data_IF_164578026031
#
_entry.id   IF_164578026031
#
_cell.length_a   1.000
_cell.length_b   1.000
_cell.length_c   1.000
_cell.angle_alpha   90.00
_cell.angle_beta   90.00
_cell.angle_gamma   90.00
#
_symmetry.space_group_name_H-M   'P 1'
#
loop_
_entity.id
_entity.type
_entity.pdbx_description
1 polymer ?
#
# COMPACT_ATOMS: atom_id res chain seq x y z
N UNK A 1 17.01 -19.36 9.73
CA UNK A 1 16.52 -20.03 10.96
C UNK A 1 15.58 -20.50 9.99
N UNK A 2 16.05 -22.27 10.29
CA UNK A 2 15.12 -22.95 9.94
C UNK A 2 13.93 -23.59 10.95
N UNK A 3 12.77 -23.74 10.66
CA UNK A 3 12.06 -24.31 12.25
C UNK A 3 11.04 -25.24 11.69
N UNK A 4 11.33 -26.84 11.72
CA UNK A 4 10.24 -27.86 11.46
C UNK A 4 8.97 -27.42 12.89
N UNK A 5 7.66 -27.37 11.75
CA UNK A 5 6.79 -27.29 12.41
C UNK A 5 5.72 -28.26 12.15
N UNK A 6 4.54 -28.86 13.37
CA UNK A 6 3.71 -30.03 13.16
C UNK A 6 2.22 -29.28 13.65
N UNK A 7 1.14 -29.67 12.42
CA UNK A 7 -0.03 -29.74 12.78
C UNK A 7 -0.57 -30.99 12.92
N UNK A 8 -1.25 -31.24 14.44
CA UNK A 8 -2.21 -32.71 14.64
C UNK A 8 -3.51 -32.06 13.11
N UNK A 9 -3.36 -33.28 12.83
CA UNK A 9 -3.97 -33.78 11.63
C UNK A 9 -4.13 -32.80 10.38
N UNK A 10 -3.16 -32.08 10.11
CA UNK A 10 -2.53 -31.50 8.39
C UNK A 10 -1.35 -31.86 8.33
N UNK A 11 -0.39 -31.95 9.36
CA UNK A 11 0.63 -32.53 8.62
C UNK A 11 2.18 -32.18 9.43
N UNK A 12 3.06 -32.16 8.29
CA UNK A 12 4.44 -31.51 8.88
C UNK A 12 4.47 -30.06 8.44
N UNK A 13 5.65 -29.03 8.70
CA UNK A 13 5.74 -28.00 8.06
C UNK A 13 7.17 -27.39 8.05
N UNK A 14 7.43 -26.86 7.13
CA UNK A 14 8.97 -26.26 7.72
C UNK A 14 8.69 -24.70 7.23
N UNK A 15 9.56 -24.19 8.14
CA UNK A 15 9.39 -22.52 8.24
C UNK A 15 11.37 -22.33 7.65
N UNK A 16 10.81 -21.73 6.83
CA UNK A 16 12.50 -20.61 6.64
C UNK A 16 12.15 -18.86 6.77
N UNK A 17 13.30 -18.26 7.77
CA UNK A 17 13.49 -17.48 7.82
C UNK A 17 15.25 -17.00 7.75
N UNK A 18 14.91 -15.90 7.07
CA UNK A 18 16.32 -15.34 6.53
C UNK A 18 16.37 -13.38 6.74
N UNK A 19 17.09 -13.53 7.66
CA UNK A 19 17.46 -12.09 8.11
C UNK A 19 18.62 -11.64 7.66
N UNK A 20 19.04 -10.54 6.87
CA UNK A 20 20.22 -10.06 6.16
C UNK A 20 20.14 -8.52 6.45
N UNK A 21 21.38 -8.06 6.83
CA UNK A 21 22.39 -6.93 6.57
C UNK A 21 23.62 -6.91 5.82
N UNK A 22 23.85 -7.04 4.92
CA UNK A 22 24.74 -6.98 4.21
C UNK A 22 25.95 -6.08 4.20
N UNK A 23 25.06 -4.17 4.37
CA UNK A 23 25.78 -3.37 3.97
C UNK A 23 24.99 -1.89 4.88
N UNK A 24 25.52 -1.02 5.31
CA UNK A 24 25.28 -0.27 5.97
C UNK A 24 24.07 0.42 5.73
N UNK A 25 23.23 0.53 6.47
CA UNK A 25 21.48 0.83 5.81
C UNK A 25 20.92 0.12 5.35
N UNK A 26 21.27 -1.37 4.90
CA UNK A 26 20.22 -2.33 4.85
C UNK A 26 19.86 -3.55 5.15
N UNK A 27 18.91 -3.83 5.43
CA UNK A 27 18.11 -4.46 6.53
C UNK A 27 16.95 -5.43 5.74
N UNK A 28 16.69 -6.38 5.85
CA UNK A 28 15.72 -7.34 5.49
C UNK A 28 15.62 -8.47 5.97
N UNK A 29 14.23 -9.01 5.41
CA UNK A 29 13.75 -10.41 5.80
C UNK A 29 13.29 -11.28 4.85
N UNK A 30 13.72 -12.37 4.39
CA UNK A 30 12.72 -13.42 3.63
C UNK A 30 12.09 -14.56 4.99
N UNK A 31 11.19 -14.56 5.10
CA UNK A 31 10.14 -15.21 5.39
C UNK A 31 9.51 -16.45 4.33
N UNK A 32 9.23 -17.97 4.52
CA UNK A 32 9.01 -18.63 3.72
C UNK A 32 8.57 -19.39 4.48
N UNK A 33 6.90 -20.02 4.24
CA UNK A 33 6.64 -20.83 5.37
C UNK A 33 5.47 -22.25 4.52
N UNK A 34 5.62 -23.42 4.49
CA UNK A 34 4.74 -24.40 3.78
C UNK A 34 4.66 -25.50 4.48
N UNK A 35 3.29 -26.26 4.34
CA UNK A 35 2.99 -27.10 5.46
C UNK A 35 2.55 -28.22 3.89
N UNK A 36 3.03 -29.21 4.55
CA UNK A 36 2.77 -30.75 3.51
C UNK A 36 1.79 -31.17 3.82
N UNK A 37 0.46 -31.11 2.91
CA UNK A 37 -1.14 -31.71 3.79
C UNK A 37 -0.82 -33.49 3.88
N UNK A 38 -1.66 -33.83 4.68
CA UNK A 38 -1.42 -35.10 5.15
C UNK A 38 -2.67 -36.02 4.62
N UNK A 39 -3.38 -34.88 5.06
CA UNK A 39 -5.19 -35.82 4.71
C UNK A 39 -5.77 -34.80 3.66
N UNK A 40 -6.46 -35.78 2.66
CA UNK A 40 -7.23 -34.86 1.97
C UNK A 40 -8.12 -34.08 2.37
N UNK A 41 -8.47 -32.96 1.58
CA UNK A 41 -9.39 -31.68 1.69
C UNK A 41 -10.85 -32.27 1.76
N UNK A 42 -11.89 -31.71 2.19
CA UNK A 42 -13.28 -32.00 2.06
C UNK A 42 -13.91 -31.14 1.02
N UNK A 43 -14.37 -31.30 -0.38
CA UNK A 43 -14.30 -30.85 -1.04
C UNK A 43 -15.90 -30.16 -0.74
N UNK A 44 -16.78 -30.78 0.30
CA UNK A 44 -18.24 -30.40 0.50
C UNK A 44 -18.20 -29.31 1.25
N UNK A 45 -17.19 -29.07 2.43
CA UNK A 45 -17.46 -27.84 2.96
C UNK A 45 -15.91 -26.86 2.80
N UNK A 46 -14.73 -27.44 1.96
CA UNK A 46 -13.99 -26.43 2.12
C UNK A 46 -13.78 -25.67 0.55
N UNK A 47 -14.85 -26.28 -0.45
CA UNK A 47 -15.01 -25.69 -1.96
C UNK A 47 -15.62 -23.85 -2.42
N UNK A 48 -16.06 -23.76 -0.52
CA UNK A 48 -17.24 -22.76 -0.47
C UNK A 48 -18.39 -22.14 -2.22
N UNK A 49 -17.77 -21.54 -3.04
CA UNK A 49 -19.23 -21.05 -4.43
C UNK A 49 -18.90 -22.19 -5.26
N UNK A 50 -17.74 -22.66 -4.91
CA UNK A 50 -17.73 -24.30 -6.09
C UNK A 50 -18.00 -25.10 -5.99
N UNK A 51 -18.53 -26.07 -7.14
CA UNK A 51 -19.01 -27.18 -6.63
C UNK A 51 -18.10 -28.30 -6.25
N UNK A 52 -18.73 -29.16 -4.92
CA UNK A 52 -17.77 -30.20 -5.06
C UNK A 52 -17.25 -30.96 -6.22
N UNK A 53 -18.50 -31.19 -6.94
CA UNK A 53 -17.60 -32.32 -8.18
C UNK A 53 -16.75 -31.82 -9.07
N UNK A 54 -16.54 -30.04 -9.09
CA UNK A 54 -15.85 -29.71 -9.91
C UNK A 54 -14.34 -29.73 -9.32
N UNK A 55 -14.18 -29.77 -8.46
CA UNK A 55 -12.45 -30.01 -7.74
C UNK A 55 -12.26 -31.47 -7.70
N UNK A 56 -11.09 -31.27 -8.53
CA UNK A 56 -10.28 -32.98 -9.31
C UNK A 56 -9.64 -33.60 -7.46
N UNK A 57 -9.69 -34.58 -7.58
CA UNK A 57 -8.97 -35.63 -6.60
C UNK A 57 -7.60 -35.26 -6.42
N UNK A 58 -6.71 -34.43 -7.34
CA UNK A 58 -5.21 -33.94 -7.35
C UNK A 58 -5.21 -32.26 -6.35
N UNK A 59 -6.71 -31.83 -6.24
CA UNK A 59 -6.93 -30.71 -5.32
C UNK A 59 -7.08 -30.54 -3.97
N UNK A 60 -6.87 -32.11 -3.78
CA UNK A 60 -7.56 -32.05 -2.17
C UNK A 60 -6.43 -32.35 -1.01
N UNK A 61 -5.20 -32.32 -2.28
CA UNK A 61 -3.76 -31.72 -1.18
C UNK A 61 -2.81 -30.23 -1.62
N UNK A 62 -3.95 -29.57 -1.36
CA UNK A 62 -3.27 -27.72 -1.80
C UNK A 62 -2.15 -27.60 -0.70
N UNK A 63 -0.90 -27.26 -1.55
CA UNK A 63 0.20 -27.04 -1.26
C UNK A 63 -0.54 -25.33 -0.40
N UNK A 64 0.44 -25.54 0.81
CA UNK A 64 0.17 -24.23 2.03
C UNK A 64 1.44 -23.64 2.17
N UNK A 65 1.22 -22.21 2.19
CA UNK A 65 2.04 -21.58 2.15
C UNK A 65 2.08 -20.55 1.87
N UNK A 66 2.95 -19.33 3.15
CA UNK A 66 3.20 -18.06 3.28
C UNK A 66 4.48 -17.51 3.00
N UNK A 67 4.79 -16.49 2.46
CA UNK A 67 5.72 -16.04 1.47
C UNK A 67 6.01 -14.58 2.14
N UNK A 68 6.72 -14.12 3.04
CA UNK A 68 7.04 -12.93 3.06
C UNK A 68 8.33 -12.19 2.86
N UNK A 69 8.40 -10.69 2.66
CA UNK A 69 9.51 -10.54 2.04
C UNK A 69 9.59 -8.89 2.39
N UNK A 70 10.28 -8.40 3.42
CA UNK A 70 10.99 -7.33 3.54
C UNK A 70 12.09 -6.73 3.62
N UNK A 71 12.41 -5.88 2.68
CA UNK A 71 13.74 -4.80 2.37
C UNK A 71 13.78 -3.07 2.66
N UNK A 72 14.88 -2.86 3.26
CA UNK A 72 14.75 -1.56 3.90
C UNK A 72 16.35 -1.07 3.13
N UNK A 73 16.37 -0.46 2.44
CA UNK A 73 17.96 0.23 2.27
C UNK A 73 17.99 1.25 1.95
N UNK A 74 18.82 1.89 3.39
CA UNK A 74 19.36 3.52 3.06
C UNK A 74 20.10 3.18 1.87
N UNK A 75 19.79 4.26 0.70
CA UNK A 75 21.07 4.68 -0.59
C UNK A 75 21.73 5.69 -0.60
N UNK A 76 21.51 6.87 0.43
CA UNK A 76 22.58 7.68 0.81
C UNK A 76 22.04 8.43 1.83
N UNK A 77 22.65 9.85 2.05
CA UNK A 77 21.77 10.47 3.52
C UNK A 77 20.34 10.93 3.53
N UNK A 78 19.65 11.02 1.82
CA UNK A 78 19.06 11.44 1.87
C UNK A 78 17.66 10.83 1.38
N UNK A 79 18.04 9.05 0.82
CA UNK A 79 17.44 8.71 -0.40
C UNK A 79 17.06 7.32 0.56
N UNK A 80 15.69 6.60 0.61
CA UNK A 80 15.54 5.26 1.02
C UNK A 80 15.05 4.26 0.00
N UNK A 81 15.07 3.10 -0.09
CA UNK A 81 14.49 1.99 -0.49
C UNK A 81 13.17 1.63 -0.10
N UNK A 82 12.01 1.06 0.34
CA UNK A 82 11.58 0.18 0.70
C UNK A 82 11.09 -0.89 -0.32
N UNK A 83 10.77 -2.23 0.18
CA UNK A 83 9.93 -3.27 -0.41
C UNK A 83 9.32 -4.17 0.44
N UNK A 84 8.30 -4.57 -0.07
CA UNK A 84 7.62 -5.22 0.47
C UNK A 84 6.86 -6.33 -0.30
N UNK A 85 6.69 -7.76 0.39
CA UNK A 85 5.55 -8.83 -0.57
C UNK A 85 5.44 -9.59 0.50
N UNK A 86 4.12 -9.68 0.17
CA UNK A 86 3.32 -10.60 1.11
C UNK A 86 2.38 -11.78 0.40
N UNK A 87 2.99 -12.83 0.23
CA UNK A 87 1.98 -14.14 -0.70
C UNK A 87 1.28 -14.93 0.16
N UNK A 88 0.33 -15.43 0.50
CA UNK A 88 -0.85 -16.75 0.96
C UNK A 88 -1.22 -17.27 -0.36
N UNK A 89 -0.71 -18.98 0.13
CA UNK A 89 -1.46 -20.02 -0.65
C UNK A 89 -3.06 -19.84 -1.14
N UNK A 90 -3.56 -19.28 0.13
CA UNK A 90 -5.02 -19.67 0.00
C UNK A 90 -5.61 -18.65 1.18
N UNK A 91 -6.86 -18.49 0.99
CA UNK A 91 -7.79 -17.84 2.02
C UNK A 91 -7.48 -18.58 3.35
N UNK A 92 -7.14 -19.36 3.69
CA UNK A 92 -7.72 -19.82 4.95
C UNK A 92 -6.51 -20.36 5.90
N UNK A 93 -5.08 -19.99 5.64
CA UNK A 93 -4.01 -20.00 5.43
C UNK A 93 -3.81 -19.25 6.71
N UNK A 94 -4.25 -17.99 6.77
CA UNK A 94 -4.35 -17.29 8.58
C UNK A 94 -5.16 -17.75 9.48
N UNK A 95 -5.75 -18.79 9.43
CA UNK A 95 -6.98 -19.23 9.69
C UNK A 95 -6.82 -20.61 10.96
N UNK A 96 -5.46 -21.39 9.75
CA UNK A 96 -5.53 -22.33 10.13
C UNK A 96 -4.09 -22.56 10.72
N UNK A 97 -3.55 -21.82 10.28
CA UNK A 97 -1.39 -21.79 11.05
C UNK A 97 -1.21 -20.74 11.57
N UNK A 98 -2.08 -18.90 11.33
CA UNK A 98 -1.80 -18.45 12.29
C UNK A 98 -2.65 -18.00 12.78
N UNK A 99 -3.49 -19.05 13.43
CA UNK A 99 -4.97 -18.76 14.43
C UNK A 99 -5.35 -17.57 14.43
N UNK A 100 -5.11 -16.94 13.83
CA UNK A 100 -6.59 -16.04 12.91
C UNK A 100 -7.95 -16.21 13.51
N UNK A 101 -8.79 -15.21 14.00
CA UNK A 101 -10.16 -15.47 14.17
C UNK A 101 -10.95 -15.12 13.14
N UNK A 102 -10.47 -14.45 12.45
CA UNK A 102 -11.25 -13.81 11.10
C UNK A 102 -10.18 -13.04 10.51
N UNK A 103 -9.84 -14.36 9.45
CA UNK A 103 -8.77 -14.10 8.27
C UNK A 103 -8.93 -12.71 7.36
N UNK A 104 -7.75 -11.84 6.57
CA UNK A 104 -8.11 -11.43 5.91
C UNK A 104 -8.63 -12.15 4.19
N UNK A 105 -9.09 -11.44 3.16
CA UNK A 105 -8.95 -12.38 1.86
C UNK A 105 -7.59 -11.32 1.78
N UNK A 106 -6.66 -11.04 1.95
CA UNK A 106 -5.33 -10.81 1.37
C UNK A 106 -4.47 -12.27 0.60
N UNK A 107 -4.49 -12.39 -0.75
CA UNK A 107 -3.78 -12.96 -1.64
C UNK A 107 -2.74 -12.90 -1.89
N UNK A 108 -2.48 -11.86 -1.94
CA UNK A 108 -0.80 -11.11 -2.18
C UNK A 108 -0.76 -9.16 -2.03
N UNK A 109 -0.02 -8.83 -1.14
CA UNK A 109 0.62 -7.32 -0.99
C UNK A 109 1.85 -7.17 -1.42
N UNK A 110 1.93 -6.25 -2.88
CA UNK A 110 3.24 -5.96 -2.92
C UNK A 110 3.29 -4.24 -2.72
N UNK A 111 4.39 -4.06 -2.59
CA UNK A 111 4.82 -2.47 -2.13
C UNK A 111 6.33 -2.12 -2.44
N UNK A 112 6.46 -1.14 -3.87
CA UNK A 112 7.92 -1.19 -3.26
C UNK A 112 7.76 0.59 -3.19
N UNK A 113 8.80 1.20 -2.40
CA UNK A 113 8.99 2.93 -2.70
C UNK A 113 10.48 3.23 -2.66
N UNK A 114 10.52 4.44 -3.73
CA UNK A 114 12.23 4.75 -3.58
C UNK A 114 11.64 6.60 -3.32
N UNK A 115 12.65 7.00 -2.18
CA UNK A 115 11.65 8.14 -1.60
C UNK A 115 13.49 8.93 -1.67
N UNK A 116 13.38 10.35 -1.96
CA UNK A 116 14.36 11.10 -1.81
C UNK A 116 14.10 12.28 -0.91
N UNK A 117 14.30 12.91 0.12
CA UNK A 117 14.44 13.40 0.74
C UNK A 117 15.81 14.82 0.43
N UNK A 118 14.99 16.25 0.31
CA UNK A 118 15.60 17.68 0.11
C UNK A 118 15.72 18.12 1.30
N UNK A 119 16.42 19.82 1.40
CA UNK A 119 16.54 20.66 2.40
C UNK A 119 14.87 21.45 2.46
N UNK A 120 14.53 21.14 1.92
CA UNK A 120 12.97 21.87 1.42
C UNK A 120 12.05 21.09 0.87
N UNK A 121 11.93 19.64 1.17
CA UNK A 121 10.56 18.59 0.61
C UNK A 121 11.63 17.81 0.26
N UNK A 122 10.59 16.28 -0.41
CA UNK A 122 10.50 15.36 -0.78
C UNK A 122 10.34 14.87 -2.08
N UNK A 123 10.40 13.95 -2.93
CA UNK A 123 9.87 12.84 -3.82
C UNK A 123 9.73 11.89 -3.77
N UNK A 124 8.59 10.70 -3.95
CA UNK A 124 8.53 9.49 -3.79
C UNK A 124 8.57 8.72 -5.12
N UNK A 125 8.72 7.62 -4.99
CA UNK A 125 8.11 6.92 -6.63
C UNK A 125 7.38 5.40 -5.85
N UNK A 126 6.48 5.19 -6.29
CA UNK A 126 5.87 4.32 -5.69
C UNK A 126 5.63 2.94 -6.95
N UNK A 127 5.52 1.87 -6.35
CA UNK A 127 4.33 0.69 -6.98
C UNK A 127 3.49 0.45 -5.73
N UNK A 128 2.42 -0.43 -5.98
CA UNK A 128 1.41 -1.08 -4.67
C UNK A 128 0.60 -1.94 -5.35
N UNK A 129 0.42 -2.97 -5.31
CA UNK A 129 -0.33 -3.80 -5.60
C UNK A 129 -1.00 -4.53 -4.47
N UNK A 130 -2.61 -4.58 -4.25
CA UNK A 130 -3.01 -5.92 -3.85
C UNK A 130 -3.97 -6.70 -4.11
N UNK A 131 -3.79 -8.16 -4.06
CA UNK A 131 -4.30 -9.10 -4.75
C UNK A 131 -5.32 -9.76 -3.63
N UNK A 132 -6.82 -10.06 -3.76
CA UNK A 132 -7.47 -10.57 -2.76
C UNK A 132 -8.36 -11.74 -3.20
N UNK A 133 -8.52 -12.76 -2.35
CA UNK A 133 -9.55 -14.08 -2.68
C UNK A 133 -10.70 -13.80 -2.77
N UNK A 134 -11.50 -14.57 -3.87
CA UNK A 134 -12.84 -14.35 -4.04
C UNK A 134 -13.93 -14.35 -2.85
N UNK A 135 -13.10 -15.17 -2.04
CA UNK A 135 -13.90 -15.50 -0.67
C UNK A 135 -12.86 -16.24 0.33
N UNK A 136 -13.72 -16.56 1.28
CA UNK A 136 -12.64 -17.44 2.62
C UNK A 136 -13.14 -18.89 2.52
N UNK A 137 -12.57 -19.32 1.37
CA UNK A 137 -12.51 -20.85 1.06
C UNK A 137 -10.97 -21.21 0.79
N UNK A 138 -10.87 -23.04 1.17
CA UNK A 138 -9.65 -23.62 0.87
C UNK A 138 -9.44 -23.77 -0.49
N UNK A 139 -10.10 -24.76 -1.06
CA UNK A 139 -9.86 -25.26 -2.54
C UNK A 139 -10.71 -24.39 -3.54
N UNK A 140 -11.41 -23.24 -3.23
CA UNK A 140 -11.48 -22.03 -4.20
C UNK A 140 -10.85 -20.72 -3.97
N UNK A 141 -9.66 -20.94 -4.96
CA UNK A 141 -8.78 -20.30 -4.80
C UNK A 141 -8.71 -18.90 -5.86
N UNK A 142 -9.40 -18.45 -6.41
CA UNK A 142 -9.79 -17.63 -7.19
C UNK A 142 -9.36 -16.01 -6.78
N UNK A 143 -8.39 -15.52 -7.62
CA UNK A 143 -8.23 -14.20 -7.10
C UNK A 143 -8.75 -12.85 -7.97
N UNK A 144 -9.69 -12.32 -7.55
CA UNK A 144 -9.98 -10.90 -7.59
C UNK A 144 -8.79 -9.87 -7.85
N UNK A 145 -8.06 -9.59 -8.82
CA UNK A 145 -7.10 -8.60 -9.38
C UNK A 145 -7.55 -6.89 -9.09
N UNK A 146 -6.93 -6.93 -7.95
CA UNK A 146 -6.66 -5.15 -7.63
C UNK A 146 -5.95 -4.75 -8.25
N UNK A 147 -6.03 -3.23 -8.33
CA UNK A 147 -5.30 -2.36 -9.15
C UNK A 147 -4.30 -2.17 -8.81
N UNK A 148 -3.44 -2.17 -10.14
CA UNK A 148 -1.59 -2.34 -9.87
C UNK A 148 -1.45 -0.52 -10.37
N UNK A 149 -0.91 -0.09 -9.18
CA UNK A 149 -0.45 1.56 -8.88
C UNK A 149 1.16 1.68 -9.47
N UNK A 150 1.10 2.28 -11.18
CA UNK A 150 2.64 2.15 -11.32
C UNK A 150 2.43 2.87 -12.62
N UNK A 151 3.26 4.41 -12.86
CA UNK A 151 3.71 4.91 -11.70
C UNK A 151 3.35 5.60 -10.63
N UNK A 152 3.47 5.73 -9.05
CA UNK A 152 2.72 6.86 -7.92
C UNK A 152 3.83 7.61 -7.49
N UNK A 153 3.75 8.26 -8.41
CA UNK A 153 4.81 9.96 -7.81
C UNK A 153 3.66 10.57 -6.52
N UNK A 154 4.93 10.87 -5.64
CA UNK A 154 4.02 11.91 -4.85
C UNK A 154 5.20 13.12 -4.51
N UNK A 155 5.35 14.20 -4.42
CA UNK A 155 6.06 14.91 -4.06
C UNK A 155 5.41 16.20 -2.98
N UNK A 156 6.56 17.08 -2.08
CA UNK A 156 5.92 17.91 -1.63
C UNK A 156 7.45 18.55 -1.13
N UNK A 157 7.17 20.08 -0.85
CA UNK A 157 8.10 21.31 -1.04
C UNK A 157 7.33 22.54 -0.05
N UNK A 158 8.14 23.41 0.55
CA UNK A 158 8.21 24.18 1.15
C UNK A 158 8.98 24.97 1.38
N UNK A 159 9.47 26.59 1.38
CA UNK A 159 9.82 27.46 1.67
C UNK A 159 9.67 28.80 2.68
N UNK A 160 10.28 29.31 3.06
CA UNK A 160 10.03 30.25 3.58
C UNK A 160 10.38 31.57 2.73
N UNK A 161 9.34 32.32 1.93
CA UNK A 161 9.84 33.42 1.36
C UNK A 161 10.48 34.99 2.04
N UNK A 162 9.55 35.10 2.84
CA UNK A 162 10.12 36.61 4.06
C UNK A 162 9.53 35.89 5.39
N UNK A 163 11.05 36.68 6.03
CA UNK A 163 10.68 36.17 7.74
C UNK A 163 11.12 37.88 8.12
N UNK A 164 10.06 38.64 9.10
CA UNK A 164 10.73 40.07 9.36
C UNK A 164 10.25 40.07 11.03
N UNK A 165 10.70 40.15 11.84
CA UNK A 165 10.85 40.17 13.28
C UNK A 165 9.51 38.43 13.85
N UNK A 166 8.66 38.78 13.88
CA UNK A 166 7.31 37.55 14.34
C UNK A 166 6.50 37.17 12.81
N UNK A 167 6.56 38.37 11.92
CA UNK A 167 5.74 37.77 10.57
C UNK A 167 6.94 37.23 9.95
N UNK A 168 5.63 36.07 9.27
CA UNK A 168 6.47 34.78 8.53
C UNK A 168 5.36 34.83 7.05
N UNK A 169 5.78 34.56 5.71
CA UNK A 169 5.43 34.38 4.89
C UNK A 169 6.48 32.81 4.31
N UNK A 170 5.45 32.17 4.00
CA UNK A 170 5.78 30.67 3.84
C UNK A 170 5.05 30.18 2.60
N UNK A 171 5.69 29.28 1.55
CA UNK A 171 4.73 28.74 0.71
C UNK A 171 4.80 27.11 0.99
N UNK A 172 3.96 26.37 0.13
CA UNK A 172 3.87 25.16 0.25
C UNK A 172 3.46 24.02 -1.23
N UNK A 173 4.44 24.08 -1.36
CA UNK A 173 3.69 22.81 -3.01
C UNK A 173 3.70 21.09 -2.67
N UNK A 174 2.59 20.53 -3.03
CA UNK A 174 2.74 19.36 -2.60
C UNK A 174 1.16 18.37 -4.16
N UNK A 175 1.52 17.29 -4.00
CA UNK A 175 1.05 17.08 -5.31
C UNK A 175 1.34 15.54 -5.34
N UNK A 176 1.11 14.71 -6.41
CA UNK A 176 0.82 13.60 -6.66
C UNK A 176 0.16 13.00 -8.26
N UNK A 177 0.84 12.01 -8.70
CA UNK A 177 0.93 11.59 -10.40
C UNK A 177 0.81 10.03 -10.29
N UNK A 178 -0.53 9.39 -10.01
CA UNK A 178 -0.58 7.77 -10.70
C UNK A 178 -0.85 7.48 -11.35
N UNK A 179 -0.99 6.43 -11.92
CA UNK A 179 -1.58 5.55 -12.71
C UNK A 179 -2.01 4.14 -12.20
N UNK A 180 -2.94 3.59 -12.48
CA UNK A 180 -3.82 2.17 -12.11
C UNK A 180 -3.90 1.85 -13.06
N UNK A 181 -3.61 0.41 -13.44
CA UNK A 181 -3.88 -0.71 -14.40
C UNK A 181 -4.55 -1.86 -13.20
N UNK A 182 -5.85 -2.27 -13.95
CA UNK A 182 -7.11 -3.30 -13.60
C UNK A 182 -6.80 -4.29 -14.83
N UNK A 183 -6.59 -5.82 -14.37
CA UNK A 183 -7.35 -6.29 -15.71
C UNK A 183 -8.85 -6.76 -16.14
N UNK A 184 -9.88 -6.58 -15.32
CA UNK A 184 -10.95 -6.51 -14.98
C UNK A 184 -11.83 -4.79 -14.79
N UNK A 185 -12.61 -4.12 -15.28
CA UNK A 185 -13.21 -2.79 -14.96
C UNK A 185 -12.25 -1.43 -15.54
N UNK A 186 -12.02 -0.47 -14.88
CA UNK A 186 -11.48 0.69 -15.13
C UNK A 186 -10.29 0.99 -14.41
N UNK A 187 -9.35 1.28 -15.79
CA UNK A 187 -7.84 1.67 -15.55
C UNK A 187 -7.94 3.05 -15.95
N UNK A 188 -7.17 4.00 -15.35
CA UNK A 188 -6.67 5.19 -15.43
C UNK A 188 -5.95 6.19 -14.88
N UNK A 189 -5.67 7.03 -14.80
CA UNK A 189 -4.18 8.06 -14.70
C UNK A 189 -4.80 9.55 -13.37
N UNK A 190 -4.20 9.50 -12.72
CA UNK A 190 -4.44 11.08 -11.64
C UNK A 190 -3.53 12.03 -11.53
N UNK A 191 -3.90 13.21 -11.56
CA UNK A 191 -2.50 13.78 -11.25
C UNK A 191 -3.58 14.69 -10.44
N UNK A 192 -2.98 15.64 -9.24
CA UNK A 192 -3.37 16.66 -8.29
C UNK A 192 -1.66 17.23 -7.93
N UNK A 193 -2.27 18.69 -7.77
CA UNK A 193 -1.25 19.62 -7.62
C UNK A 193 -2.16 20.54 -6.45
N UNK A 194 -1.42 21.05 -5.19
CA UNK A 194 -1.89 21.90 -4.19
C UNK A 194 -1.07 22.37 -3.40
N UNK A 195 -0.76 23.91 -3.90
CA UNK A 195 -0.24 25.05 -3.95
C UNK A 195 -0.63 25.69 -2.21
N UNK A 196 0.47 25.93 -1.97
CA UNK A 196 -0.35 26.81 -0.50
C UNK A 196 0.40 27.98 0.08
N UNK A 197 -0.15 28.87 0.77
CA UNK A 197 0.54 29.95 1.17
C UNK A 197 -0.23 30.39 2.44
N UNK A 198 1.25 30.26 3.83
CA UNK A 198 0.80 30.87 5.23
C UNK A 198 1.70 31.83 5.43
N UNK A 199 0.96 32.77 6.11
CA UNK A 199 1.39 33.82 6.58
C UNK A 199 0.85 33.66 8.25
N UNK A 200 1.95 33.86 8.85
CA UNK A 200 1.88 34.59 10.31
C UNK A 200 2.00 35.90 10.42
N UNK A 201 1.55 36.53 10.94
CA UNK A 201 2.29 38.34 11.51
C UNK A 201 1.65 38.70 13.17
N UNK A 202 2.37 39.03 13.53
CA UNK A 202 1.58 39.54 15.11
C UNK A 202 0.31 40.46 14.83
N UNK A 203 -0.46 40.44 15.75
CA UNK A 203 -1.55 41.41 15.19
C UNK A 203 -1.91 42.63 16.81
N UNK A 204 -1.62 41.82 18.04
CA UNK A 204 -1.00 42.82 19.47
C UNK A 204 0.10 41.72 20.06
N UNK A 205 0.52 43.00 21.09
CA UNK A 205 1.99 42.54 21.99
C UNK A 205 1.74 40.85 22.32
N UNK A 206 0.78 40.27 22.42
CA UNK A 206 0.56 38.70 22.84
C UNK A 206 -0.69 38.01 22.05
N UNK A 207 -0.19 38.73 20.86
CA UNK A 207 -1.54 37.59 19.78
C UNK A 207 -1.23 37.80 18.23
N UNK A 208 -0.93 36.35 17.60
CA UNK A 208 0.18 36.03 16.88
C UNK A 208 -1.51 35.53 15.87
N UNK A 209 -1.50 36.19 14.39
CA UNK A 209 -2.48 35.54 13.74
C UNK A 209 -2.12 34.57 12.41
N UNK A 210 -2.56 33.72 12.12
CA UNK A 210 -2.45 33.06 10.73
C UNK A 210 -3.30 32.54 9.80
N UNK A 211 -2.97 33.35 8.91
CA UNK A 211 -3.44 33.03 7.49
C UNK A 211 -3.17 31.92 6.34
N UNK A 212 -3.75 30.70 6.20
CA UNK A 212 -3.58 29.86 5.28
C UNK A 212 -4.41 29.87 3.93
N UNK A 213 -3.73 30.06 2.65
CA UNK A 213 -4.82 30.47 1.64
C UNK A 213 -3.79 28.72 1.01
N UNK A 214 -4.86 28.10 0.54
CA UNK A 214 -4.72 26.84 -0.37
C UNK A 214 -5.42 26.51 -1.63
N UNK A 215 -4.76 26.12 -2.82
CA UNK A 215 -5.61 25.85 -3.79
C UNK A 215 -5.00 23.98 -3.67
N UNK A 216 -6.38 23.85 -4.40
CA UNK A 216 -6.26 21.73 -4.99
C UNK A 216 -6.97 21.46 -6.34
N UNK A 217 -6.15 21.47 -7.05
CA UNK A 217 -6.27 21.00 -8.66
C UNK A 217 -5.98 19.78 -8.30
N UNK A 218 -7.18 19.06 -9.33
CA UNK A 218 -7.08 17.33 -9.20
C UNK A 218 -7.71 17.53 -10.63
N UNK A 219 -6.96 16.14 -12.17
CA UNK A 219 -7.62 16.33 -12.97
C UNK A 219 -7.20 14.48 -12.89
N UNK A 220 -8.55 13.27 -13.01
CA UNK A 220 -8.72 11.73 -13.35
C UNK A 220 -9.60 11.80 -14.32
N UNK A 221 -8.75 10.66 -15.08
CA UNK A 221 -9.68 10.15 -16.55
C UNK A 221 -8.84 8.68 -16.15
N UNK A 222 -10.26 7.74 -16.42
CA UNK A 222 -10.61 7.03 -16.38
C UNK A 222 -11.37 5.95 -17.38
N UNK A 223 -11.17 4.73 -17.63
CA UNK A 223 -11.94 4.03 -19.11
C UNK A 223 -12.20 2.73 -18.42
N UNK A 224 -13.00 1.98 -18.97
CA UNK A 224 -13.34 0.21 -18.79
C UNK A 224 -12.66 -0.11 -20.39
N UNK A 225 -11.70 -1.13 -20.09
CA UNK A 225 -11.31 -1.77 -21.12
C UNK A 225 -12.42 -2.60 -22.12
N UNK A 226 -13.67 -2.88 -21.31
CA UNK A 226 -14.59 -4.09 -22.03
C UNK A 226 -15.77 -2.87 -22.53
N UNK A 227 -15.63 -1.58 -22.19
CA UNK A 227 -16.62 -0.89 -22.46
C UNK A 227 -16.06 0.09 -23.62
N UNK A 228 -16.30 0.10 -25.18
CA UNK A 228 -15.91 1.15 -26.11
C UNK A 228 -16.63 2.81 -25.33
N UNK A 229 -15.68 3.52 -25.48
CA UNK A 229 -16.31 4.56 -25.28
C UNK A 229 -16.90 5.24 -23.28
N UNK A 230 -16.34 4.37 -22.63
CA UNK A 230 -16.65 4.55 -21.40
C UNK A 230 -15.40 5.31 -20.72
N UNK A 231 -14.74 6.58 -21.24
CA UNK A 231 -13.98 7.05 -21.01
C UNK A 231 -14.44 8.42 -19.74
N UNK A 232 -14.12 8.19 -19.13
CA UNK A 232 -14.61 9.15 -17.47
C UNK A 232 -13.18 10.17 -17.41
N UNK A 233 -13.65 11.64 -17.44
CA UNK A 233 -12.93 12.75 -16.68
C UNK A 233 -13.30 13.34 -15.88
N UNK A 234 -12.46 13.37 -14.65
CA UNK A 234 -12.85 14.16 -13.32
C UNK A 234 -12.12 15.25 -13.08
N UNK A 235 -12.52 16.71 -12.95
CA UNK A 235 -11.65 17.55 -13.08
C UNK A 235 -12.03 18.50 -12.10
N UNK A 236 -11.64 18.54 -10.84
CA UNK A 236 -12.11 19.85 -9.95
C UNK A 236 -11.37 20.33 -9.31
N UNK A 237 -10.94 21.98 -8.67
CA UNK A 237 -10.12 23.22 -8.23
C UNK A 237 -11.21 23.47 -7.17
N UNK A 238 -10.12 23.70 -6.24
CA UNK A 238 -10.38 23.77 -4.87
C UNK A 238 -9.94 24.79 -3.93
N UNK A 239 -10.80 26.07 -4.16
CA UNK A 239 -9.62 27.13 -3.32
C UNK A 239 -10.33 27.55 -1.79
N UNK A 240 -9.73 26.93 -0.91
CA UNK A 240 -10.09 27.34 0.63
C UNK A 240 -8.83 28.40 1.56
N UNK A 241 -9.77 28.84 2.34
CA UNK A 241 -8.87 29.48 3.62
C UNK A 241 -8.87 29.09 5.04
N UNK A 242 -8.17 29.68 5.74
CA UNK A 242 -8.43 29.01 7.05
C UNK A 242 -7.66 30.35 7.77
N UNK A 243 -7.98 31.08 8.37
CA UNK A 243 -7.49 32.34 9.66
C UNK A 243 -7.91 31.39 10.58
N UNK A 244 -6.12 31.95 11.68
CA UNK A 244 -6.49 31.26 13.17
C UNK A 244 -5.86 32.66 13.93
N UNK A 245 -6.81 32.81 15.21
CA UNK A 245 -5.57 34.00 16.08
C UNK A 245 -5.09 32.98 17.43
N UNK A 246 -3.84 33.00 17.83
CA UNK A 246 -3.64 32.76 18.82
C UNK A 246 -2.79 33.30 19.95
N UNK A 247 -3.09 33.24 21.06
CA UNK A 247 -2.08 33.82 21.92
C UNK A 247 -0.66 33.05 21.87
N UNK A 248 -0.03 34.24 22.38
CA UNK A 248 1.57 33.87 22.37
C UNK A 248 2.11 33.95 23.73
N UNK A 249 1.01 33.62 24.80
CA UNK A 249 1.26 33.19 26.17
C UNK A 249 0.67 31.80 26.66
#
# INVERSE_FOLDING_TARGET
>A
TLTYDWVERRGPGLRLDYQYAFKKGMRGEIMYHEFFERDPRDPENESGSLSADEIKSSELHPNRYKFNFNHNQQLDEQSNVIASLLVYSDSQYQREYEMIEKPSLTAQNFSANINRQFTKGSISLSVFQTREFSELALLNRNINSGPIYFPAISFQFSETFWKLDRTIVSGAISGYLERWKTNEGTSGEGVSLSPGLKSKFPVFRHFDAIININEKYSRTRSRDHNVPGSENEVVYQILYGKAKIWTTL
#
